data_IF_991500613548
#
_entry.id   IF_991500613548
#
_cell.length_a   1.000
_cell.length_b   1.000
_cell.length_c   1.000
_cell.angle_alpha   90.00
_cell.angle_beta   90.00
_cell.angle_gamma   90.00
#
_symmetry.space_group_name_H-M   'P 1'
#
loop_
_entity.id
_entity.type
_entity.pdbx_description
1 polymer ?
#
# COMPACT_ATOMS: atom_id res chain seq x y z
N UNK A 1 25.94 -117.18 46.84
CA UNK A 1 27.62 -117.45 46.12
C UNK A 1 28.26 -118.52 46.94
N UNK A 2 27.53 -118.57 48.87
CA UNK A 2 28.29 -119.24 49.51
C UNK A 2 27.91 -120.88 49.56
N UNK A 3 26.90 -121.13 49.52
CA UNK A 3 25.45 -122.44 49.25
C UNK A 3 25.77 -123.32 48.19
N UNK A 4 26.81 -122.86 47.12
CA UNK A 4 26.69 -123.53 46.04
C UNK A 4 28.17 -124.15 45.52
N UNK A 5 29.27 -123.89 46.72
CA UNK A 5 30.67 -124.48 46.70
C UNK A 5 30.81 -125.52 47.45
N UNK A 6 29.98 -126.04 48.57
CA UNK A 6 29.87 -127.01 49.41
C UNK A 6 29.88 -128.46 48.45
N UNK A 7 28.64 -128.53 47.36
CA UNK A 7 28.00 -129.75 46.92
C UNK A 7 29.26 -129.95 45.73
N UNK A 8 30.56 -129.94 45.37
CA UNK A 8 31.24 -130.29 44.79
C UNK A 8 32.32 -130.73 45.20
N UNK A 9 32.94 -130.35 46.30
CA UNK A 9 34.15 -131.02 46.83
C UNK A 9 33.48 -132.57 47.54
N UNK A 10 32.59 -132.66 47.86
CA UNK A 10 32.17 -133.93 48.67
C UNK A 10 32.55 -135.64 47.76
N UNK A 11 32.60 -134.90 46.65
CA UNK A 11 32.27 -136.43 45.67
C UNK A 11 33.88 -136.87 45.21
N UNK A 12 35.10 -136.29 45.18
CA UNK A 12 36.38 -136.51 45.40
C UNK A 12 37.30 -136.94 46.30
N UNK A 13 36.16 -137.81 47.72
CA UNK A 13 37.34 -138.35 48.70
C UNK A 13 36.95 -139.28 49.04
N UNK A 14 36.36 -140.65 48.06
CA UNK A 14 35.77 -141.66 48.41
C UNK A 14 35.66 -142.99 47.55
N UNK A 15 36.48 -143.16 46.31
CA UNK A 15 36.69 -144.24 45.91
C UNK A 15 38.04 -144.56 45.99
N UNK A 16 38.86 -145.77 46.54
CA UNK A 16 39.21 -146.49 46.44
C UNK A 16 40.44 -147.18 47.00
N UNK A 17 40.63 -147.97 48.19
CA UNK A 17 40.78 -149.50 47.98
C UNK A 17 40.06 -150.31 49.79
N UNK A 18 39.43 -150.97 49.12
CA UNK A 18 39.07 -152.28 48.81
C UNK A 18 40.13 -153.32 49.29
N UNK A 19 39.84 -153.64 50.99
CA UNK A 19 40.15 -155.28 51.06
C UNK A 19 41.55 -155.79 51.99
N UNK A 20 41.11 -155.67 53.14
CA UNK A 20 41.72 -157.26 53.39
C UNK A 20 41.17 -157.42 55.16
N UNK A 21 40.10 -158.35 55.02
CA UNK A 21 39.91 -159.89 55.34
C UNK A 21 41.78 -160.50 54.80
N UNK A 22 42.85 -160.00 55.45
CA UNK A 22 43.66 -160.73 55.84
C UNK A 22 45.36 -160.08 56.26
N UNK A 23 44.55 -160.50 58.03
CA UNK A 23 46.26 -160.90 58.91
C UNK A 23 47.27 -160.08 58.56
N UNK A 24 47.84 -159.04 59.30
CA UNK A 24 48.60 -158.66 60.10
C UNK A 24 48.84 -157.30 60.46
N UNK A 25 49.53 -156.99 61.67
CA UNK A 25 49.86 -155.97 62.53
C UNK A 25 51.02 -154.96 61.49
N UNK A 26 50.48 -153.97 61.79
CA UNK A 26 51.77 -152.90 61.78
C UNK A 26 51.69 -151.85 62.97
N UNK A 27 53.27 -151.80 63.88
CA UNK A 27 53.34 -150.99 64.60
C UNK A 27 53.29 -149.49 64.50
N UNK A 28 53.28 -149.04 66.02
CA UNK A 28 53.33 -147.31 66.07
C UNK A 28 54.62 -146.36 65.50
N UNK A 29 55.87 -147.03 64.36
CA UNK A 29 56.39 -146.46 64.30
C UNK A 29 56.79 -145.66 62.75
N UNK A 30 55.73 -145.70 62.10
CA UNK A 30 55.87 -145.04 60.60
C UNK A 30 55.30 -143.75 61.13
N UNK A 31 55.37 -142.85 61.46
CA UNK A 31 55.24 -141.47 61.02
C UNK A 31 56.27 -141.03 60.47
N UNK A 32 56.34 -140.83 59.17
CA UNK A 32 57.29 -139.89 58.60
C UNK A 32 57.33 -138.20 58.32
N UNK A 33 57.92 -137.40 58.66
CA UNK A 33 57.61 -136.26 59.24
C UNK A 33 56.97 -134.83 57.88
N UNK A 34 56.88 -135.73 56.88
CA UNK A 34 56.29 -134.99 56.01
C UNK A 34 54.75 -134.24 56.11
N UNK A 35 54.13 -135.59 56.67
CA UNK A 35 52.27 -135.21 56.81
C UNK A 35 51.90 -134.69 58.03
N UNK A 36 53.23 -134.16 58.90
CA UNK A 36 53.13 -133.07 60.11
C UNK A 36 52.97 -131.63 59.64
N UNK A 37 53.95 -131.07 58.52
CA UNK A 37 53.83 -129.96 58.26
C UNK A 37 52.81 -130.12 57.47
N UNK A 38 52.19 -131.02 56.17
CA UNK A 38 51.07 -130.84 55.58
C UNK A 38 49.61 -130.13 56.42
N UNK A 39 49.94 -130.87 57.68
CA UNK A 39 48.68 -130.81 58.87
C UNK A 39 48.79 -129.08 59.54
N UNK A 40 49.96 -128.80 59.64
CA UNK A 40 50.39 -127.55 60.33
C UNK A 40 50.17 -126.35 58.85
N UNK A 41 50.46 -126.34 57.98
CA UNK A 41 50.35 -125.81 56.25
C UNK A 41 48.98 -125.70 56.27
N UNK A 42 47.82 -126.64 56.59
CA UNK A 42 46.46 -126.63 56.48
C UNK A 42 45.63 -126.26 57.92
N UNK A 43 46.20 -126.16 58.80
CA UNK A 43 45.86 -125.17 60.28
C UNK A 43 46.07 -124.06 59.85
N UNK A 44 46.97 -123.27 59.10
CA UNK A 44 47.30 -122.00 58.98
C UNK A 44 47.11 -121.42 57.61
N UNK A 45 46.42 -122.09 56.63
CA UNK A 45 45.72 -121.78 55.20
C UNK A 45 44.48 -121.90 55.67
N UNK A 46 43.66 -123.03 56.50
CA UNK A 46 41.99 -122.96 56.97
C UNK A 46 42.06 -122.60 58.75
N UNK A 47 43.04 -121.85 58.90
CA UNK A 47 42.97 -121.06 60.08
C UNK A 47 41.36 -120.87 60.86
N UNK A 48 40.69 -121.37 61.64
CA UNK A 48 39.84 -121.63 61.77
C UNK A 48 39.16 -120.17 62.47
N UNK A 49 38.14 -119.72 61.93
CA UNK A 49 37.21 -118.32 62.41
C UNK A 49 37.98 -117.39 63.62
N UNK A 50 39.21 -116.71 63.27
CA UNK A 50 39.43 -116.05 64.67
C UNK A 50 37.96 -114.95 64.59
N UNK A 51 37.34 -115.26 65.16
CA UNK A 51 35.97 -114.16 65.60
C UNK A 51 37.00 -113.50 66.51
N UNK A 52 36.28 -111.76 65.67
CA UNK A 52 37.14 -111.00 66.26
C UNK A 52 36.73 -110.98 67.32
N UNK A 53 37.73 -110.61 68.58
CA UNK A 53 37.22 -110.86 70.26
C UNK A 53 36.59 -109.42 70.70
N UNK A 54 37.10 -108.37 70.02
CA UNK A 54 36.32 -106.82 69.87
C UNK A 54 35.10 -106.52 68.89
N UNK A 55 34.08 -105.65 69.20
CA UNK A 55 33.45 -105.05 68.60
C UNK A 55 34.54 -103.45 67.56
N UNK A 56 33.85 -103.13 66.33
CA UNK A 56 34.59 -102.49 65.91
C UNK A 56 35.13 -100.96 66.09
N UNK A 57 33.72 -100.54 66.58
CA UNK A 57 33.79 -98.82 67.48
C UNK A 57 34.09 -98.40 68.75
N UNK A 58 33.65 -99.13 69.55
CA UNK A 58 33.74 -99.09 70.80
C UNK A 58 34.97 -100.41 71.39
N UNK A 59 35.52 -101.69 70.71
CA UNK A 59 36.25 -102.29 71.14
C UNK A 59 35.99 -103.01 72.19
N UNK A 60 34.40 -103.27 72.37
CA UNK A 60 33.55 -104.18 73.52
C UNK A 60 33.92 -105.62 73.11
N UNK A 61 34.37 -106.02 74.19
CA UNK A 61 34.63 -107.58 73.95
C UNK A 61 33.42 -108.97 73.76
N UNK A 62 33.64 -109.45 72.68
CA UNK A 62 32.14 -110.31 72.58
C UNK A 62 32.41 -111.43 73.43
N UNK A 63 30.96 -112.04 73.47
CA UNK A 63 31.27 -113.34 74.33
C UNK A 63 32.35 -114.13 73.51
N UNK A 64 32.83 -115.25 74.31
CA UNK A 64 33.65 -116.30 73.40
C UNK A 64 32.30 -117.20 73.32
N UNK A 65 32.66 -117.58 71.50
CA UNK A 65 31.72 -118.27 70.95
C UNK A 65 31.75 -119.84 71.19
N UNK A 66 32.45 -120.15 71.95
CA UNK A 66 33.34 -121.90 72.52
C UNK A 66 32.73 -122.12 73.72
N UNK A 67 31.96 -121.21 74.80
CA UNK A 67 31.77 -121.28 76.43
C UNK A 67 30.24 -120.62 76.24
N UNK A 68 28.95 -122.04 77.05
CA UNK A 68 27.98 -121.31 77.42
C UNK A 68 27.66 -120.57 78.74
N UNK A 69 29.10 -119.87 78.73
CA UNK A 69 29.50 -119.05 80.34
C UNK A 69 29.55 -117.51 79.75
N UNK A 70 28.89 -116.84 80.44
CA UNK A 70 29.02 -115.51 79.86
C UNK A 70 29.90 -114.79 81.12
N UNK A 71 30.93 -113.90 80.83
CA UNK A 71 32.11 -114.03 82.14
C UNK A 71 31.49 -112.15 82.19
N UNK A 72 30.71 -111.92 83.62
CA UNK A 72 30.43 -110.77 84.38
C UNK A 72 31.48 -110.44 84.15
N UNK A 73 32.67 -110.04 84.58
CA UNK A 73 33.88 -108.63 84.60
C UNK A 73 34.23 -108.52 82.77
N UNK A 74 33.58 -109.28 81.87
CA UNK A 74 33.37 -108.60 80.53
C UNK A 74 32.28 -107.83 80.64
N UNK A 75 31.32 -108.15 80.92
CA UNK A 75 30.09 -107.58 81.00
C UNK A 75 30.34 -105.87 81.93
N UNK A 76 30.88 -105.76 83.14
CA UNK A 76 30.96 -104.57 83.75
C UNK A 76 31.93 -103.93 83.12
N UNK A 77 32.94 -104.32 82.22
CA UNK A 77 34.17 -103.66 81.61
C UNK A 77 33.50 -103.26 80.65
N UNK A 78 32.73 -103.85 79.37
CA UNK A 78 31.56 -103.22 78.11
C UNK A 78 30.63 -102.22 78.91
N UNK A 79 29.74 -102.39 80.04
CA UNK A 79 29.16 -101.41 80.19
C UNK A 79 30.07 -99.82 80.75
N UNK A 80 31.13 -100.17 81.11
CA UNK A 80 32.12 -99.11 81.56
C UNK A 80 32.15 -98.44 79.99
N UNK A 81 32.60 -98.94 79.27
CA UNK A 81 33.15 -98.17 77.60
C UNK A 81 31.98 -97.64 77.50
N UNK A 82 30.44 -98.38 77.60
CA UNK A 82 29.15 -97.68 76.56
C UNK A 82 28.90 -96.49 77.47
N UNK A 83 29.40 -96.76 79.51
CA UNK A 83 28.63 -94.86 80.08
C UNK A 83 29.89 -94.08 79.67
N UNK A 84 31.01 -94.33 78.98
CA UNK A 84 32.07 -93.07 79.10
C UNK A 84 31.83 -92.90 77.88
N UNK A 85 31.17 -93.45 76.93
CA UNK A 85 31.13 -93.07 75.33
C UNK A 85 29.68 -92.34 75.22
N UNK A 86 28.29 -92.52 76.33
CA UNK A 86 27.06 -92.11 76.13
C UNK A 86 27.49 -90.31 76.83
N UNK A 87 28.25 -90.55 78.02
CA UNK A 87 28.87 -89.26 78.75
C UNK A 87 29.49 -88.53 77.56
N UNK A 88 30.37 -88.48 76.87
CA UNK A 88 31.05 -88.37 75.77
C UNK A 88 29.80 -87.75 74.56
N UNK A 89 28.93 -88.14 74.78
CA UNK A 89 27.34 -87.60 73.75
C UNK A 89 27.55 -86.64 74.29
N UNK A 90 26.47 -86.68 75.62
CA UNK A 90 26.13 -85.51 76.62
C UNK A 90 26.96 -84.15 76.70
N UNK A 91 28.39 -84.64 76.84
CA UNK A 91 28.87 -83.33 76.87
C UNK A 91 29.21 -82.79 75.81
N UNK A 92 29.01 -83.45 74.56
CA UNK A 92 28.67 -82.47 72.88
C UNK A 92 27.75 -82.17 72.65
N UNK A 93 26.36 -82.40 73.17
CA UNK A 93 25.19 -82.04 73.17
C UNK A 93 24.84 -80.92 74.24
N UNK A 94 25.44 -80.59 75.39
CA UNK A 94 26.11 -79.44 76.29
C UNK A 94 26.54 -78.50 75.83
N UNK A 95 27.54 -78.75 75.00
CA UNK A 95 28.25 -77.89 74.57
C UNK A 95 27.47 -76.84 72.97
N UNK A 96 26.60 -77.47 72.36
CA UNK A 96 26.15 -77.19 70.91
C UNK A 96 25.63 -75.49 70.96
N UNK A 97 26.42 -74.70 70.73
CA UNK A 97 26.62 -73.20 70.56
C UNK A 97 25.36 -73.32 69.45
N UNK A 98 23.59 -72.73 69.65
CA UNK A 98 22.73 -72.65 68.88
C UNK A 98 22.59 -70.77 68.60
N UNK A 99 22.98 -70.23 67.21
CA UNK A 99 23.34 -68.78 67.42
C UNK A 99 21.99 -67.90 67.31
N UNK A 100 20.54 -68.90 67.31
CA UNK A 100 19.47 -68.25 67.48
C UNK A 100 19.05 -69.58 68.64
N UNK A 101 18.16 -68.58 69.51
CA UNK A 101 17.97 -69.31 71.42
C UNK A 101 16.37 -68.99 70.93
N UNK A 102 16.24 -67.93 70.67
CA UNK A 102 14.40 -68.02 70.61
C UNK A 102 14.49 -66.94 69.30
N UNK A 103 13.18 -67.04 68.93
CA UNK A 103 12.40 -66.06 68.08
C UNK A 103 11.06 -65.62 68.21
N UNK A 104 10.78 -64.37 68.69
CA UNK A 104 9.40 -63.78 69.03
C UNK A 104 9.01 -64.82 70.54
N UNK A 105 9.69 -64.67 71.30
CA UNK A 105 9.46 -65.28 72.43
C UNK A 105 8.79 -67.19 72.31
N UNK A 106 9.64 -67.63 71.26
CA UNK A 106 9.33 -69.21 71.11
C UNK A 106 10.91 -70.02 70.82
N UNK A 107 11.28 -70.76 71.75
CA UNK A 107 11.98 -71.32 71.66
C UNK A 107 11.69 -73.07 71.53
N UNK A 108 12.81 -73.93 70.95
CA UNK A 108 12.82 -75.19 70.43
C UNK A 108 12.64 -75.11 68.81
N UNK A 109 12.01 -76.35 68.06
CA UNK A 109 11.72 -76.44 67.01
C UNK A 109 10.40 -75.39 66.35
N UNK A 110 11.43 -73.86 65.85
CA UNK A 110 10.45 -72.66 65.74
C UNK A 110 10.11 -73.51 63.97
N UNK A 111 8.21 -73.34 64.18
CA UNK A 111 8.01 -73.35 62.54
C UNK A 111 7.25 -72.29 62.70
N UNK A 112 7.69 -70.91 62.18
CA UNK A 112 8.06 -69.69 62.04
C UNK A 112 6.97 -69.58 61.04
N UNK A 113 5.41 -68.34 61.46
CA UNK A 113 4.38 -68.07 60.95
C UNK A 113 4.51 -66.65 60.16
N UNK A 114 4.12 -66.08 59.33
CA UNK A 114 3.95 -64.46 58.84
C UNK A 114 4.05 -64.03 59.93
N UNK A 115 3.73 -63.91 61.13
CA UNK A 115 3.03 -62.92 62.13
C UNK A 115 4.35 -62.88 62.84
N UNK A 116 5.03 -64.18 63.11
CA UNK A 116 6.58 -64.06 63.79
C UNK A 116 7.22 -63.11 63.20
N UNK A 117 6.71 -63.09 61.53
CA UNK A 117 8.34 -62.28 61.52
C UNK A 117 7.69 -60.64 60.79
N UNK A 118 6.67 -60.62 61.40
CA UNK A 118 5.82 -59.14 60.99
C UNK A 118 5.88 -58.52 59.59
N UNK A 119 5.80 -60.17 59.06
CA UNK A 119 5.53 -60.00 57.42
C UNK A 119 4.27 -59.18 57.47
N UNK A 120 4.03 -58.47 56.41
CA UNK A 120 2.77 -57.61 56.18
C UNK A 120 1.83 -58.50 55.28
N UNK A 121 0.21 -58.28 55.31
CA UNK A 121 -0.30 -59.08 54.87
C UNK A 121 -0.93 -58.37 53.59
N UNK A 122 -1.06 -59.59 52.39
CA UNK A 122 -1.69 -58.76 51.54
C UNK A 122 -3.01 -57.29 51.38
N UNK A 123 -4.12 -58.20 52.70
CA UNK A 123 -4.75 -56.80 53.23
C UNK A 123 -4.45 -55.46 53.57
N UNK A 124 -3.20 -55.83 54.41
CA UNK A 124 -2.84 -54.29 54.55
C UNK A 124 -1.81 -53.96 53.84
N UNK A 125 -0.94 -54.48 53.15
CA UNK A 125 -1.01 -53.59 52.00
C UNK A 125 -1.54 -53.51 50.90
N UNK A 126 -2.54 -54.03 50.53
CA UNK A 126 -3.94 -52.98 49.62
C UNK A 126 -4.58 -51.73 50.37
N UNK A 127 -5.19 -52.15 52.01
CA UNK A 127 -5.13 -51.08 52.69
C UNK A 127 -4.13 -49.59 52.58
N UNK A 128 -3.19 -49.66 52.62
CA UNK A 128 -1.68 -48.60 52.46
C UNK A 128 -1.83 -48.03 50.44
N UNK A 129 -2.47 -49.04 49.42
CA UNK A 129 -2.18 -48.71 48.38
C UNK A 129 -3.78 -47.88 48.12
N UNK A 130 -4.63 -48.45 49.06
CA UNK A 130 -6.09 -47.92 49.02
C UNK A 130 -5.60 -46.28 49.76
N UNK A 131 -4.77 -46.28 50.48
CA UNK A 131 -5.32 -44.94 51.72
C UNK A 131 -4.37 -43.76 50.02
N UNK A 132 -3.05 -44.60 49.82
CA UNK A 132 -2.40 -43.52 48.61
C UNK A 132 -3.12 -42.97 47.68
N UNK A 133 -4.08 -44.14 46.91
CA UNK A 133 -5.02 -43.98 45.99
C UNK A 133 -5.84 -42.96 45.90
N UNK A 134 -6.56 -42.49 47.58
CA UNK A 134 -7.89 -41.97 47.57
C UNK A 134 -7.30 -40.62 48.65
N UNK A 135 -5.79 -40.66 48.43
CA UNK A 135 -4.72 -39.20 48.79
C UNK A 135 -5.43 -38.31 47.58
N UNK A 136 -6.23 -37.14 48.41
CA UNK A 136 -6.86 -36.10 46.80
C UNK A 136 -5.62 -34.46 47.49
N UNK A 137 -5.14 -35.04 48.10
CA UNK A 137 -4.09 -33.94 48.46
C UNK A 137 -2.66 -33.98 47.81
N UNK A 138 -1.47 -33.36 48.34
CA UNK A 138 0.20 -33.91 47.89
C UNK A 138 0.43 -34.52 48.59
N UNK A 139 0.46 -35.98 48.70
CA UNK A 139 0.88 -36.53 49.81
C UNK A 139 2.07 -36.89 49.82
N UNK A 140 2.80 -36.56 48.69
CA UNK A 140 3.97 -36.59 48.02
C UNK A 140 5.33 -35.14 48.35
N UNK A 141 4.48 -34.14 48.87
CA UNK A 141 4.82 -32.49 49.16
C UNK A 141 5.53 -32.00 47.80
N UNK A 142 5.17 -32.40 46.39
CA UNK A 142 5.37 -31.88 45.40
C UNK A 142 5.01 -30.52 45.34
N UNK A 143 6.29 -29.57 45.03
CA UNK A 143 6.44 -28.37 44.60
C UNK A 143 6.30 -27.78 43.06
N UNK A 144 5.94 -26.68 43.09
CA UNK A 144 5.40 -25.94 41.77
C UNK A 144 6.44 -26.20 40.77
N UNK A 145 8.13 -25.96 41.49
CA UNK A 145 9.33 -26.12 40.72
C UNK A 145 9.64 -28.07 40.08
N UNK A 146 8.98 -28.63 40.94
CA UNK A 146 9.16 -30.02 40.72
C UNK A 146 8.31 -30.42 39.59
N UNK A 147 7.62 -30.07 39.00
CA UNK A 147 5.88 -30.23 37.97
C UNK A 147 6.55 -28.75 36.98
N UNK A 148 8.54 -28.36 36.96
CA UNK A 148 8.17 -27.44 36.00
C UNK A 148 7.30 -26.14 36.13
N UNK A 149 6.29 -26.18 36.60
CA UNK A 149 5.67 -25.16 37.10
C UNK A 149 6.55 -23.29 38.07
N UNK A 150 7.52 -23.52 38.29
CA UNK A 150 8.06 -22.81 39.51
C UNK A 150 8.11 -20.97 39.41
N UNK A 151 8.25 -21.02 37.71
CA UNK A 151 7.58 -19.45 37.34
C UNK A 151 6.35 -19.13 37.21
N UNK A 152 5.22 -20.25 37.53
CA UNK A 152 3.82 -19.85 37.72
C UNK A 152 3.35 -19.10 38.66
N UNK A 153 3.09 -18.22 38.83
CA UNK A 153 1.92 -17.68 39.96
C UNK A 153 0.68 -17.86 40.63
N UNK A 154 -0.03 -18.04 41.61
CA UNK A 154 -1.39 -18.71 42.04
C UNK A 154 -1.84 -17.43 42.15
N UNK A 155 -2.59 -16.73 40.85
CA UNK A 155 -3.39 -15.65 40.68
C UNK A 155 -4.45 -16.22 39.98
N UNK A 156 -5.52 -15.08 40.47
CA UNK A 156 -6.79 -15.49 40.11
C UNK A 156 -6.98 -14.70 39.03
N UNK A 157 -8.14 -15.02 38.29
CA UNK A 157 -8.33 -14.44 36.93
C UNK A 157 -8.84 -13.05 36.97
N UNK A 158 -8.85 -11.91 36.23
CA UNK A 158 -9.64 -10.67 36.55
C UNK A 158 -10.78 -10.41 36.06
N UNK A 159 -11.40 -9.97 37.25
CA UNK A 159 -12.72 -9.80 36.64
C UNK A 159 -12.90 -8.40 35.67
N UNK A 160 -14.08 -8.07 35.02
CA UNK A 160 -14.20 -7.13 33.82
C UNK A 160 -13.80 -6.24 34.33
N UNK A 161 -14.16 -5.31 35.37
CA UNK A 161 -13.50 -4.13 36.00
C UNK A 161 -12.37 -3.77 36.00
N UNK A 162 -11.53 -5.25 36.47
CA UNK A 162 -9.77 -5.22 36.73
C UNK A 162 -9.52 -5.00 35.30
N UNK A 163 -10.00 -6.07 34.46
CA UNK A 163 -9.70 -6.05 33.14
C UNK A 163 -9.46 -4.94 32.16
N UNK A 164 -10.75 -4.09 32.42
CA UNK A 164 -10.76 -2.53 31.74
C UNK A 164 -9.69 -1.36 32.18
N UNK A 165 -9.67 -1.53 33.56
CA UNK A 165 -9.26 -0.64 34.21
C UNK A 165 -7.48 -0.90 34.27
N UNK A 166 -7.15 -2.34 33.62
CA UNK A 166 -5.57 -2.62 33.29
C UNK A 166 -4.63 -2.15 34.24
N UNK A 167 -5.15 -2.32 36.02
CA UNK A 167 -4.19 -1.70 36.70
C UNK A 167 -3.46 -2.63 37.90
N UNK A 168 -4.09 -4.22 37.58
CA UNK A 168 -3.36 -4.98 38.67
C UNK A 168 -2.62 -5.92 37.96
N UNK A 169 -1.47 -6.04 38.92
CA UNK A 169 -0.24 -7.03 37.69
C UNK A 169 -0.17 -8.50 38.85
N UNK A 170 -1.11 -8.49 39.72
CA UNK A 170 -1.63 -9.82 40.39
C UNK A 170 -2.38 -10.97 39.64
N UNK A 171 -3.37 -10.69 38.69
CA UNK A 171 -4.31 -11.27 38.32
C UNK A 171 -3.62 -12.28 37.04
N UNK A 172 -4.90 -12.86 36.29
CA UNK A 172 -4.72 -13.79 35.29
C UNK A 172 -5.78 -13.10 34.50
N UNK A 173 -5.21 -13.10 33.10
CA UNK A 173 -6.58 -12.57 31.97
C UNK A 173 -6.80 -13.72 31.28
N UNK A 174 -8.47 -13.54 30.92
CA UNK A 174 -8.84 -14.72 29.86
C UNK A 174 -9.06 -14.21 28.85
N UNK A 175 -9.22 -14.25 27.48
CA UNK A 175 -9.54 -13.98 26.34
C UNK A 175 -10.11 -12.98 25.79
N UNK A 176 -11.40 -13.65 26.52
CA UNK A 176 -12.27 -12.62 26.71
C UNK A 176 -12.23 -10.68 27.47
N UNK A 177 -11.53 -11.17 28.97
CA UNK A 177 -11.34 -10.21 29.46
C UNK A 177 -10.31 -9.22 28.57
N UNK A 178 -9.16 -10.04 27.87
CA UNK A 178 -8.42 -8.82 27.26
C UNK A 178 -8.86 -8.23 25.79
N UNK A 179 -10.11 -8.83 25.12
CA UNK A 179 -11.12 -8.25 24.12
C UNK A 179 -12.02 -6.88 24.80
N UNK A 180 -12.16 -7.10 25.92
CA UNK A 180 -12.91 -5.99 27.00
C UNK A 180 -12.56 -5.23 27.31
N UNK A 181 -11.29 -5.10 27.76
CA UNK A 181 -9.73 -4.23 27.90
C UNK A 181 -9.67 -3.58 26.59
N UNK A 182 -8.84 -4.33 25.61
CA UNK A 182 -8.87 -3.81 24.25
C UNK A 182 -9.75 -2.72 23.56
N UNK A 183 -11.18 -3.36 23.75
CA UNK A 183 -12.22 -2.04 23.45
C UNK A 183 -12.36 -0.96 24.28
N UNK A 184 -12.02 -0.58 25.41
CA UNK A 184 -12.51 0.24 26.27
C UNK A 184 -11.11 1.32 26.05
N UNK A 185 -9.66 0.71 25.50
CA UNK A 185 -8.71 1.12 24.96
C UNK A 185 -8.55 1.55 23.76
N UNK A 186 -9.92 1.55 22.73
CA UNK A 186 -9.74 1.92 21.49
C UNK A 186 -9.81 3.39 21.59
N UNK A 187 -8.81 3.93 20.76
CA UNK A 187 -8.16 5.54 21.14
C UNK A 187 -9.57 6.32 20.33
N UNK A 188 -10.34 5.43 19.35
CA UNK A 188 -11.83 6.11 18.76
C UNK A 188 -12.92 5.17 18.91
N UNK A 189 -13.62 5.62 19.97
CA UNK A 189 -14.17 4.63 20.49
C UNK A 189 -15.64 5.21 19.35
N UNK A 190 -15.68 6.14 19.25
CA UNK A 190 -16.93 6.96 18.31
C UNK A 190 -15.98 7.73 17.25
N UNK A 191 -16.73 7.88 15.73
CA UNK A 191 -16.48 8.90 14.61
C UNK A 191 -18.07 9.73 14.91
N UNK A 192 -17.99 10.47 14.92
CA UNK A 192 -19.27 11.30 15.03
C UNK A 192 -20.68 10.63 15.68
N UNK A 193 -19.98 9.85 16.43
CA UNK A 193 -21.28 8.96 17.76
C UNK A 193 -21.39 7.56 16.59
N UNK A 194 -20.53 7.49 15.73
CA UNK A 194 -20.65 5.73 15.05
C UNK A 194 -19.43 5.40 15.65
N UNK A 195 -20.01 4.00 15.50
CA UNK A 195 -19.15 3.03 16.45
C UNK A 195 -19.14 1.52 15.93
N UNK A 196 -17.88 0.87 16.28
CA UNK A 196 -17.65 -0.81 14.84
C UNK A 196 -16.39 -0.23 13.71
N UNK A 197 -17.31 -0.95 12.65
CA UNK A 197 -17.14 -0.95 11.67
C UNK A 197 -17.09 0.66 10.77
N UNK A 198 -16.53 1.58 11.09
CA UNK A 198 -16.54 2.77 10.79
C UNK A 198 -16.46 3.66 9.26
N UNK A 199 -17.61 3.01 8.52
CA UNK A 199 -17.74 3.64 7.23
C UNK A 199 -18.02 5.53 7.50
N UNK A 200 -17.15 6.14 7.09
CA UNK A 200 -17.11 7.15 7.42
C UNK A 200 -18.03 8.24 6.19
N UNK A 201 -18.66 9.19 6.00
CA UNK A 201 -19.43 9.82 5.02
C UNK A 201 -18.24 11.73 5.11
N UNK A 202 -18.98 12.92 3.90
CA UNK A 202 -18.02 14.14 4.60
C UNK A 202 -18.62 14.66 5.77
N UNK A 203 -19.58 14.64 5.79
CA UNK A 203 -19.68 15.27 6.90
C UNK A 203 -19.53 14.74 8.46
N UNK A 204 -19.09 13.23 8.59
CA UNK A 204 -18.79 12.86 9.62
C UNK A 204 -17.48 13.63 10.02
N UNK A 205 -16.42 13.68 9.26
CA UNK A 205 -15.38 14.39 8.96
C UNK A 205 -15.32 15.80 8.76
N UNK A 206 -16.47 16.73 9.12
CA UNK A 206 -16.57 18.37 8.80
C UNK A 206 -16.28 18.37 7.51
N UNK A 207 -16.53 17.81 6.60
CA UNK A 207 -16.49 18.19 5.06
C UNK A 207 -17.57 18.25 4.61
N UNK A 208 -18.68 17.95 4.99
CA UNK A 208 -20.18 18.14 4.93
C UNK A 208 -20.79 18.89 3.77
N UNK A 209 -20.06 20.37 4.03
CA UNK A 209 -20.26 21.37 2.63
C UNK A 209 -19.22 21.68 2.31
N UNK A 210 -18.19 20.59 1.53
CA UNK A 210 -17.33 20.48 0.81
C UNK A 210 -17.80 19.60 -0.76
N UNK A 211 -18.81 20.03 -1.18
CA UNK A 211 -19.48 19.60 -2.31
C UNK A 211 -17.89 19.56 -3.60
N UNK A 212 -17.94 18.15 -4.25
CA UNK A 212 -16.79 17.95 -5.07
C UNK A 212 -17.09 18.81 -6.96
N UNK A 213 -18.29 19.80 -6.41
CA UNK A 213 -19.02 20.32 -7.89
C UNK A 213 -18.63 21.29 -8.10
N UNK A 214 -18.57 21.96 -7.01
CA UNK A 214 -17.65 23.52 -6.72
C UNK A 214 -16.19 23.98 -6.56
N UNK A 215 -15.66 22.98 -6.05
CA UNK A 215 -14.34 22.76 -6.50
C UNK A 215 -14.30 23.00 -8.22
N UNK A 216 -13.60 23.97 -8.88
CA UNK A 216 -12.99 23.91 -10.09
C UNK A 216 -11.58 22.40 -9.97
N UNK A 217 -12.08 21.87 -10.97
CA UNK A 217 -10.72 21.15 -11.36
C UNK A 217 -9.79 22.04 -11.46
N UNK A 218 -8.53 20.86 -11.34
CA UNK A 218 -7.28 21.43 -11.47
C UNK A 218 -7.14 22.37 -12.76
N UNK A 219 -7.80 21.82 -13.94
CA UNK A 219 -7.63 22.34 -14.99
C UNK A 219 -8.54 23.70 -15.13
N UNK A 220 -9.73 23.84 -14.66
CA UNK A 220 -10.23 24.87 -14.29
C UNK A 220 -9.53 25.65 -13.72
N UNK A 221 -9.13 25.63 -12.33
CA UNK A 221 -8.37 26.58 -11.89
C UNK A 221 -7.26 27.37 -12.22
N UNK A 222 -6.21 26.45 -12.98
CA UNK A 222 -5.41 26.39 -13.84
C UNK A 222 -5.65 27.56 -14.92
N UNK A 223 -6.69 26.90 -15.65
CA UNK A 223 -7.27 28.47 -16.70
C UNK A 223 -7.64 28.87 -15.71
N UNK A 224 -8.15 29.20 -14.61
CA UNK A 224 -8.76 30.81 -14.15
C UNK A 224 -7.49 31.96 -14.07
N UNK A 225 -6.35 31.38 -13.88
CA UNK A 225 -5.02 31.53 -13.58
C UNK A 225 -4.74 32.15 -14.77
N UNK A 226 -4.93 31.66 -15.44
CA UNK A 226 -4.62 32.05 -17.39
C UNK A 226 -5.67 33.61 -17.73
N UNK A 227 -6.67 33.16 -16.98
CA UNK A 227 -8.22 34.18 -17.32
C UNK A 227 -7.64 35.44 -16.47
N UNK A 228 -6.70 35.14 -15.40
CA UNK A 228 -5.80 36.83 -15.39
C UNK A 228 -4.81 37.33 -15.87
N UNK A 229 -4.19 36.78 -16.48
CA UNK A 229 -2.70 37.07 -17.47
C UNK A 229 -3.01 36.84 -18.23
N UNK A 230 -3.18 37.74 -19.41
CA UNK A 230 -3.12 38.01 -20.92
C UNK A 230 -3.50 37.00 -22.06
N UNK A 231 -4.34 36.64 -22.58
CA UNK A 231 -4.16 36.03 -24.18
C UNK A 231 -5.20 36.80 -24.58
N UNK A 232 -4.52 37.27 -26.23
CA UNK A 232 -4.80 37.81 -27.64
C UNK A 232 -6.13 37.63 -28.16
N UNK A 233 -6.64 36.47 -27.54
CA UNK A 233 -8.01 35.68 -28.01
C UNK A 233 -9.24 35.65 -27.13
N UNK A 234 -9.22 36.38 -26.16
CA UNK A 234 -10.74 35.69 -25.40
C UNK A 234 -11.34 36.75 -24.63
N UNK A 235 -10.15 37.60 -24.17
CA UNK A 235 -10.63 38.89 -22.85
C UNK A 235 -10.03 39.90 -22.84
N UNK A 236 -10.21 40.50 -24.14
CA UNK A 236 -9.94 41.72 -24.97
C UNK A 236 -10.38 42.83 -24.43
N UNK A 237 -10.32 43.63 -25.27
CA UNK A 237 -11.04 44.95 -24.98
C UNK A 237 -12.58 45.03 -25.70
N UNK A 238 -12.74 43.89 -26.52
CA UNK A 238 -14.21 43.28 -27.22
C UNK A 238 -15.10 42.61 -25.87
N UNK A 239 -14.97 42.41 -24.85
CA UNK A 239 -15.54 41.90 -23.82
C UNK A 239 -15.74 42.88 -22.52
N UNK A 240 -14.84 44.11 -22.59
CA UNK A 240 -14.60 45.14 -22.13
C UNK A 240 -16.44 45.93 -22.66
N UNK A 241 -17.53 45.97 -22.10
CA UNK A 241 -18.95 46.55 -22.34
C UNK A 241 -18.53 48.28 -21.79
N UNK A 242 -19.05 48.99 -22.72
CA UNK A 242 -18.71 50.52 -22.04
C UNK A 242 -20.13 51.22 -22.18
N UNK A 243 -19.91 52.45 -21.13
CA UNK A 243 -21.14 52.39 -21.09
C UNK A 243 -21.45 54.15 -21.87
N UNK A 244 -22.37 54.17 -22.97
CA UNK A 244 -22.16 55.04 -24.02
C UNK A 244 -23.46 55.83 -23.83
N UNK A 245 -23.64 56.70 -22.56
CA UNK A 245 -25.29 57.53 -22.19
C UNK A 245 -25.58 58.28 -23.33
N UNK A 246 -23.92 59.19 -24.13
CA UNK A 246 -24.85 60.04 -24.96
C UNK A 246 -24.80 59.40 -26.14
N UNK A 247 -24.69 58.37 -26.45
CA UNK A 247 -24.43 57.51 -27.82
C UNK A 247 -23.85 58.40 -28.67
N UNK A 248 -22.55 58.57 -28.48
CA UNK A 248 -21.44 58.59 -29.18
C UNK A 248 -20.89 58.22 -30.22
N UNK A 249 -20.93 56.68 -29.86
CA UNK A 249 -20.63 55.03 -30.61
C UNK A 249 -21.67 54.07 -30.93
N UNK A 250 -21.74 53.66 -31.64
CA UNK A 250 -22.63 52.59 -32.05
C UNK A 250 -22.19 51.35 -31.75
N UNK A 251 -21.00 50.88 -31.11
CA UNK A 251 -20.15 49.65 -30.49
C UNK A 251 -20.70 49.81 -28.87
N UNK A 252 -20.70 48.74 -28.39
CA UNK A 252 -21.24 48.48 -27.25
C UNK A 252 -20.12 47.80 -26.09
N UNK A 253 -18.75 48.12 -27.12
CA UNK A 253 -17.55 47.45 -26.45
C UNK A 253 -16.18 48.72 -26.78
N UNK A 254 -15.48 48.43 -25.99
CA UNK A 254 -14.01 49.29 -26.02
C UNK A 254 -13.36 49.18 -27.51
N UNK A 255 -13.46 47.81 -27.97
CA UNK A 255 -12.52 47.59 -29.52
C UNK A 255 -13.46 48.28 -30.44
N UNK A 256 -14.89 48.08 -30.86
CA UNK A 256 -15.46 48.80 -31.41
C UNK A 256 -15.65 50.03 -31.47
N UNK A 257 -15.54 51.03 -30.31
CA UNK A 257 -15.46 52.27 -30.28
C UNK A 257 -14.18 52.63 -30.28
N UNK A 258 -13.38 52.13 -30.01
CA UNK A 258 -12.22 52.72 -30.69
C UNK A 258 -11.68 52.66 -32.02
N UNK A 259 -12.37 51.62 -32.78
CA UNK A 259 -12.44 51.42 -34.48
C UNK A 259 -13.03 52.79 -34.91
N UNK A 260 -14.08 52.91 -34.27
CA UNK A 260 -15.19 53.93 -34.57
C UNK A 260 -14.87 55.21 -34.67
N UNK A 261 -13.61 55.30 -33.62
CA UNK A 261 -13.34 57.05 -33.36
C UNK A 261 -11.78 56.89 -34.32
N UNK A 262 -11.69 55.93 -34.74
CA UNK A 262 -10.56 56.43 -35.84
C UNK A 262 -11.11 56.47 -37.38
N UNK A 263 -12.37 55.98 -37.73
CA UNK A 263 -13.18 55.83 -39.27
C UNK A 263 -14.06 56.66 -38.88
N UNK A 264 -14.41 57.39 -37.94
CA UNK A 264 -15.89 58.20 -38.15
C UNK A 264 -15.29 60.11 -37.53
N UNK A 265 -15.74 60.88 -38.12
CA UNK A 265 -15.20 61.94 -37.74
C UNK A 265 -16.60 63.15 -38.02
N UNK A 266 -18.00 62.49 -37.84
CA UNK A 266 -19.35 62.82 -38.31
C UNK A 266 -19.46 64.58 -37.13
N UNK A 267 -19.25 64.38 -36.61
CA UNK A 267 -19.47 65.93 -35.36
C UNK A 267 -18.29 67.23 -36.97
N UNK A 268 -17.26 66.53 -37.14
CA UNK A 268 -16.49 67.50 -37.48
C UNK A 268 -16.74 67.83 -38.94
N UNK A 269 -17.21 66.96 -39.53
CA UNK A 269 -18.04 67.04 -41.01
C UNK A 269 -19.03 67.61 -40.88
N UNK A 270 -20.16 67.67 -40.12
CA UNK A 270 -21.34 68.26 -40.24
C UNK A 270 -21.33 69.72 -39.76
N UNK A 271 -20.12 70.18 -38.99
CA UNK A 271 -19.61 71.14 -38.47
C UNK A 271 -19.63 72.08 -39.83
N UNK A 272 -18.50 71.64 -40.97
CA UNK A 272 -17.84 71.68 -42.08
C UNK A 272 -18.83 72.23 -43.24
N UNK A 273 -20.09 71.22 -43.07
CA UNK A 273 -20.91 71.06 -43.98
C UNK A 273 -22.38 72.31 -43.94
N UNK A 274 -22.27 72.55 -42.25
CA UNK A 274 -23.19 73.41 -42.19
C UNK A 274 -22.13 75.15 -42.07
N UNK A 275 -20.94 74.83 -42.02
CA UNK A 275 -20.00 76.53 -42.44
C UNK A 275 -20.24 76.77 -43.64
N UNK A 276 -20.33 75.30 -45.01
CA UNK A 276 -20.75 75.65 -46.57
C UNK A 276 -21.79 76.53 -46.67
N UNK A 277 -23.03 75.97 -46.40
CA UNK A 277 -24.78 76.22 -46.37
C UNK A 277 -24.56 77.35 -45.66
N UNK A 278 -24.11 78.12 -44.85
CA UNK A 278 -24.17 79.37 -44.16
C UNK A 278 -23.43 80.73 -44.91
N UNK A 279 -22.28 79.70 -45.99
CA UNK A 279 -21.55 80.96 -46.89
C UNK A 279 -22.81 81.24 -48.44
N UNK A 280 -23.11 79.92 -48.78
CA UNK A 280 -24.07 79.69 -49.69
C UNK A 280 -25.01 78.86 -49.36
N UNK A 281 -26.38 79.15 -49.58
CA UNK A 281 -27.30 78.50 -49.19
C UNK A 281 -28.03 77.77 -50.23
N UNK A 282 -27.48 77.40 -51.38
CA UNK A 282 -27.42 77.05 -53.10
C UNK A 282 -26.88 75.87 -53.12
N UNK A 283 -25.64 76.08 -51.89
CA UNK A 283 -25.00 74.93 -52.38
C UNK A 283 -25.76 73.82 -50.97
N UNK A 284 -25.82 72.58 -52.31
CA UNK A 284 -26.62 71.21 -51.06
C UNK A 284 -25.41 70.22 -50.50
N UNK A 285 -25.47 70.01 -49.22
CA UNK A 285 -24.19 68.96 -48.76
C UNK A 285 -25.32 67.92 -48.06
N UNK A 286 -25.15 66.81 -48.22
CA UNK A 286 -25.43 65.36 -48.15
C UNK A 286 -25.68 65.47 -46.67
N UNK A 287 -26.28 64.29 -46.06
CA UNK A 287 -26.78 63.68 -44.75
C UNK A 287 -25.60 63.07 -44.43
N UNK A 288 -24.16 63.28 -43.22
CA UNK A 288 -23.13 62.72 -43.34
C UNK A 288 -21.86 62.08 -44.66
N UNK A 289 -21.94 63.83 -44.76
CA UNK A 289 -21.04 63.90 -46.09
C UNK A 289 -19.54 62.95 -45.86
N UNK A 290 -19.02 62.78 -46.84
CA UNK A 290 -17.35 62.34 -47.13
C UNK A 290 -16.91 63.47 -47.11
N UNK A 291 -15.55 63.16 -46.91
CA UNK A 291 -14.64 64.74 -47.32
C UNK A 291 -14.41 65.22 -48.83
N UNK A 292 -14.83 63.88 -49.92
CA UNK A 292 -15.26 64.52 -50.96
C UNK A 292 -16.45 65.15 -51.38
N UNK A 293 -17.56 64.66 -50.89
CA UNK A 293 -18.32 65.23 -51.25
C UNK A 293 -18.06 66.96 -50.56
N UNK A 294 -17.78 67.02 -49.32
CA UNK A 294 -17.71 68.71 -48.51
C UNK A 294 -16.60 68.95 -49.69
N UNK A 295 -15.49 68.86 -50.25
CA UNK A 295 -14.62 69.01 -51.19
C UNK A 295 -15.30 69.78 -52.43
N UNK A 296 -16.02 68.94 -53.04
CA UNK A 296 -17.38 69.40 -53.85
C UNK A 296 -18.26 70.37 -53.68
N UNK A 297 -18.88 70.11 -52.78
CA UNK A 297 -19.76 71.35 -52.13
C UNK A 297 -18.97 72.75 -51.67
N UNK A 298 -17.78 72.49 -51.64
CA UNK A 298 -16.92 74.04 -50.97
C UNK A 298 -16.55 74.35 -52.79
N UNK A 299 -16.51 73.47 -53.30
CA UNK A 299 -16.20 74.07 -54.70
C UNK A 299 -17.65 74.77 -55.99
N UNK A 300 -18.72 74.31 -55.19
CA UNK A 300 -19.90 74.81 -55.88
C UNK A 300 -20.41 76.47 -55.39
N UNK A 301 -19.48 76.69 -53.95
CA UNK A 301 -19.82 78.09 -53.41
C UNK A 301 -19.84 79.24 -54.35
N UNK A 302 -20.62 80.03 -54.53
CA UNK A 302 -20.70 81.38 -55.57
C UNK A 302 -20.06 82.39 -54.63
N UNK A 303 -18.92 82.64 -55.27
CA UNK A 303 -17.95 83.73 -54.84
C UNK A 303 -18.45 85.06 -54.87
N UNK A 304 -19.35 85.42 -55.92
CA UNK A 304 -19.91 87.01 -56.08
C UNK A 304 -19.75 87.13 -57.34
N UNK A 305 -19.24 88.47 -58.05
CA UNK A 305 -19.05 88.93 -59.08
C UNK A 305 -18.27 88.01 -59.64
N UNK A 306 -18.36 87.84 -61.33
CA UNK A 306 -17.26 87.13 -62.21
C UNK A 306 -17.05 88.13 -63.05
N UNK A 307 -15.85 88.27 -63.33
CA UNK A 307 -15.56 89.20 -64.87
C UNK A 307 -14.10 88.87 -65.73
N UNK A 308 -14.03 88.79 -67.37
CA UNK A 308 -13.14 88.32 -67.68
C UNK A 308 -13.61 90.12 -68.50
N UNK A 309 -11.60 89.53 -68.91
CA UNK A 309 -11.33 90.97 -70.12
C UNK A 309 -10.29 90.55 -71.17
N UNK A 310 -10.36 91.18 -72.16
CA UNK A 310 -9.02 90.18 -72.91
C UNK A 310 -8.61 91.93 -74.21
N UNK A 311 -7.97 91.73 -74.97
CA UNK A 311 -7.74 92.40 -76.06
C UNK A 311 -7.74 91.68 -77.22
N UNK A 312 -8.36 91.84 -78.69
CA UNK A 312 -8.27 91.54 -79.59
C UNK A 312 -7.41 92.17 -80.31
N UNK A 313 -6.25 91.94 -80.93
CA UNK A 313 -4.78 92.16 -81.21
C UNK A 313 -4.68 92.98 -82.40
N UNK A 314 -5.86 92.40 -83.30
CA UNK A 314 -6.12 92.88 -85.11
C UNK A 314 -7.61 92.40 -84.90
N UNK A 315 -8.24 93.49 -85.12
CA UNK A 315 -9.62 92.81 -86.16
C UNK A 315 -9.40 92.75 -87.60
N UNK A 316 -9.08 91.68 -88.35
CA UNK A 316 -8.51 91.34 -89.58
C UNK A 316 -9.33 91.00 -90.37
N UNK A 317 -11.16 90.72 -90.04
CA UNK A 317 -11.58 89.65 -90.58
C UNK A 317 -12.75 90.64 -91.12
N UNK A 318 -13.40 90.98 -92.88
CA UNK A 318 -14.20 91.79 -92.96
C UNK A 318 -15.73 91.17 -92.49
N UNK A 319 -15.40 90.73 -91.55
CA UNK A 319 -16.86 90.02 -90.49
C UNK A 319 -17.44 91.32 -90.19
N UNK A 320 -18.79 91.67 -89.85
CA UNK A 320 -19.95 92.19 -88.71
C UNK A 320 -19.82 92.02 -87.69
N UNK A 321 -19.13 91.16 -87.03
CA UNK A 321 -19.14 90.19 -85.92
C UNK A 321 -17.81 90.00 -85.10
N UNK A 322 -18.04 89.86 -84.11
CA UNK A 322 -16.86 89.40 -82.53
C UNK A 322 -17.72 88.69 -82.28
N UNK A 323 -17.19 87.28 -81.96
CA UNK A 323 -17.71 86.35 -81.07
C UNK A 323 -16.60 86.16 -79.76
N UNK A 324 -16.79 86.74 -78.53
CA UNK A 324 -16.26 86.31 -77.23
C UNK A 324 -16.94 84.95 -76.69
N UNK A 325 -15.99 83.75 -76.61
CA UNK A 325 -16.67 82.19 -76.14
C UNK A 325 -15.94 81.61 -74.93
N UNK A 326 -16.42 80.94 -74.70
CA UNK A 326 -15.62 80.38 -73.66
C UNK A 326 -15.47 80.53 -71.61
N UNK A 327 -16.19 81.66 -71.65
CA UNK A 327 -16.20 82.51 -70.12
C UNK A 327 -17.62 81.28 -69.01
N UNK A 328 -16.68 81.53 -68.34
CA UNK A 328 -17.44 80.38 -67.06
C UNK A 328 -19.20 81.21 -66.33
N UNK A 329 -19.34 82.39 -67.21
CA UNK A 329 -20.63 82.98 -66.32
C UNK A 329 -21.06 83.70 -68.03
N UNK A 330 -22.23 83.78 -67.70
CA UNK A 330 -23.20 84.56 -68.88
C UNK A 330 -23.01 86.09 -68.27
N UNK A 331 -22.40 86.47 -69.47
CA UNK A 331 -22.08 88.31 -69.15
C UNK A 331 -23.70 88.87 -68.46
N UNK A 332 -24.05 89.76 -67.49
CA UNK A 332 -24.85 91.03 -67.45
C UNK A 332 -24.74 91.95 -67.82
N UNK A 333 -23.32 92.42 -68.20
CA UNK A 333 -22.53 93.93 -68.72
C UNK A 333 -21.25 93.29 -69.31
N UNK A 334 -21.45 94.46 -70.28
CA UNK A 334 -20.39 93.70 -71.59
C UNK A 334 -19.88 95.26 -71.57
N UNK A 335 -18.74 95.44 -72.06
CA UNK A 335 -18.26 96.55 -72.51
C UNK A 335 -16.68 96.78 -73.76
N UNK A 336 -17.14 97.45 -74.57
CA UNK A 336 -15.94 96.98 -75.90
C UNK A 336 -15.51 98.08 -75.85
N UNK A 337 -14.09 98.56 -76.29
CA UNK A 337 -13.58 100.04 -76.85
C UNK A 337 -12.56 99.52 -77.81
N UNK A 338 -12.18 100.58 -78.32
CA UNK A 338 -10.82 100.55 -79.59
C UNK A 338 -10.83 102.01 -79.82
N UNK A 339 -9.85 101.92 -80.47
CA UNK A 339 -9.62 102.69 -81.32
C UNK A 339 -9.90 102.99 -82.73
N UNK A 340 -10.96 104.45 -82.87
CA UNK A 340 -10.99 104.63 -84.41
C UNK A 340 -10.06 105.71 -84.82
N UNK A 341 -9.82 105.63 -86.59
CA UNK A 341 -9.38 106.93 -87.16
C UNK A 341 -10.91 107.20 -88.70
N UNK A 342 -11.55 107.77 -87.61
CA UNK A 342 -12.61 108.88 -88.73
C UNK A 342 -11.65 109.75 -89.30
N UNK A 343 -11.35 109.59 -90.78
CA UNK A 343 -10.61 110.65 -91.95
C UNK A 343 -9.81 111.94 -91.59
N UNK A 344 -8.37 111.40 -90.89
CA UNK A 344 -7.78 112.30 -90.99
C UNK A 344 -7.23 113.21 -89.91
N UNK A 345 -7.78 112.85 -89.10
CA UNK A 345 -6.91 113.65 -87.41
C UNK A 345 -7.45 113.31 -86.19
N UNK A 346 -6.86 112.15 -85.55
CA UNK A 346 -6.48 112.16 -84.52
C UNK A 346 -6.86 110.85 -83.94
N UNK A 347 -6.26 109.89 -82.86
CA UNK A 347 -6.51 108.47 -82.76
C UNK A 347 -7.15 109.16 -81.46
N UNK A 348 -8.63 108.36 -81.09
CA UNK A 348 -9.41 108.61 -79.57
C UNK A 348 -9.92 107.10 -79.54
N UNK A 349 -9.91 106.83 -77.77
CA UNK A 349 -10.76 105.52 -77.04
C UNK A 349 -12.04 105.77 -77.66
N UNK A 350 -12.79 105.13 -77.98
CA UNK A 350 -14.08 105.34 -78.52
C UNK A 350 -14.90 104.01 -78.08
N UNK A 351 -16.38 104.01 -77.33
CA UNK A 351 -17.22 102.72 -76.46
C UNK A 351 -17.57 102.70 -77.74
N UNK A 352 -17.68 100.90 -78.31
CA UNK A 352 -18.47 100.88 -79.75
C UNK A 352 -19.44 99.99 -79.62
N UNK A 353 -19.92 99.10 -78.28
CA UNK A 353 -20.79 98.61 -78.29
C UNK A 353 -21.03 98.44 -76.52
N UNK A 354 -21.93 98.32 -75.89
CA UNK A 354 -22.47 97.77 -74.80
C UNK A 354 -23.73 97.53 -74.17
N UNK A 355 -23.34 96.23 -73.61
CA UNK A 355 -24.88 95.50 -72.66
C UNK A 355 -25.58 95.83 -71.46
N UNK A 356 -26.69 95.70 -71.33
CA UNK A 356 -26.74 95.86 -69.61
C UNK A 356 -26.66 97.01 -68.79
N UNK A 357 -25.81 98.06 -69.84
CA UNK A 357 -26.19 99.58 -69.10
C UNK A 357 -27.24 100.15 -69.25
N UNK A 358 -27.94 101.57 -68.36
CA UNK A 358 -29.13 102.00 -68.55
C UNK A 358 -28.31 103.47 -69.53
N UNK A 359 -29.85 103.61 -70.32
CA UNK A 359 -29.38 105.07 -71.16
C UNK A 359 -28.61 106.23 -70.95
N UNK A 360 -29.03 106.17 -69.48
CA UNK A 360 -28.52 107.67 -68.93
C UNK A 360 -26.39 107.43 -68.74
N UNK A 361 -26.10 106.07 -68.69
CA UNK A 361 -24.33 106.12 -68.61
C UNK A 361 -23.66 106.87 -69.61
N UNK A 362 -22.93 107.53 -68.85
CA UNK A 362 -22.18 108.92 -69.02
C UNK A 362 -20.86 108.14 -69.00
N UNK A 363 -20.25 107.86 -70.45
CA UNK A 363 -18.87 107.15 -70.55
C UNK A 363 -17.87 108.12 -70.79
N UNK A 364 -16.52 108.02 -70.57
CA UNK A 364 -15.95 109.40 -70.62
C UNK A 364 -14.68 109.25 -71.50
N UNK A 365 -15.18 109.64 -72.98
CA UNK A 365 -15.13 109.44 -74.37
C UNK A 365 -16.04 109.90 -75.45
N UNK A 366 -16.27 110.08 -76.46
CA UNK A 366 -17.17 109.96 -77.49
C UNK A 366 -17.53 108.57 -77.52
N UNK A 367 -19.00 108.72 -77.46
CA UNK A 367 -19.59 107.46 -77.44
C UNK A 367 -20.31 107.48 -79.18
N UNK A 368 -19.25 106.61 -80.03
CA UNK A 368 -19.60 106.15 -81.01
C UNK A 368 -20.11 104.83 -81.58
N UNK A 369 -21.80 104.50 -81.06
CA UNK A 369 -22.76 103.20 -80.91
C UNK A 369 -22.64 103.10 -82.85
N UNK A 370 -21.09 101.84 -82.88
CA UNK A 370 -21.65 101.04 -84.26
C UNK A 370 -21.33 100.27 -84.06
N UNK A 371 -22.24 99.66 -82.95
CA UNK A 371 -23.02 98.26 -82.87
C UNK A 371 -23.91 97.60 -81.74
N UNK A 372 -24.25 96.50 -82.03
CA UNK A 372 -25.23 95.50 -80.53
C UNK A 372 -24.41 94.41 -80.13
N UNK A 373 -24.78 94.30 -78.78
CA UNK A 373 -23.93 93.19 -78.03
C UNK A 373 -25.27 91.89 -78.05
N UNK A 374 -24.80 91.32 -78.29
CA UNK A 374 -25.94 89.70 -77.86
C UNK A 374 -25.21 88.60 -77.05
N UNK A 375 -26.09 88.54 -75.90
CA UNK A 375 -25.36 87.51 -74.69
C UNK A 375 -25.57 86.19 -75.22
N UNK A 376 -24.42 85.19 -75.10
CA UNK A 376 -24.76 84.18 -74.81
C UNK A 376 -24.76 82.95 -73.87
N UNK A 377 -24.51 81.83 -74.00
CA UNK A 377 -24.89 80.71 -72.67
C UNK A 377 -23.51 81.34 -71.87
N UNK A 378 -22.81 81.23 -72.63
CA UNK A 378 -20.74 81.55 -72.59
C UNK A 378 -20.11 82.52 -72.86
N UNK A 379 -20.82 83.63 -73.16
CA UNK A 379 -19.80 84.49 -73.84
C UNK A 379 -20.77 85.92 -74.70
N UNK A 380 -20.96 86.16 -75.57
CA UNK A 380 -21.06 87.57 -76.19
C UNK A 380 -20.79 87.58 -77.22
N UNK A 381 -21.55 88.30 -78.60
CA UNK A 381 -21.21 88.42 -79.43
C UNK A 381 -21.10 90.42 -79.69
N UNK A 382 -20.23 90.65 -80.51
CA UNK A 382 -20.73 92.09 -81.06
C UNK A 382 -21.04 92.33 -82.33
N UNK A 383 -21.50 93.13 -82.63
CA UNK A 383 -22.39 92.84 -84.21
C UNK A 383 -22.44 94.54 -84.33
N UNK A 384 -20.92 94.80 -85.02
CA UNK A 384 -20.82 96.11 -86.23
C UNK A 384 -21.97 96.66 -87.55
N UNK A 385 -22.26 97.67 -86.96
CA UNK A 385 -23.41 98.21 -88.01
C UNK A 385 -22.43 99.14 -89.02
N UNK A 386 -21.07 99.48 -88.96
CA UNK A 386 -20.65 99.80 -89.94
C UNK A 386 -19.08 99.61 -89.35
N UNK A 387 -18.44 98.55 -90.26
CA UNK A 387 -17.46 97.31 -89.91
C UNK A 387 -16.07 98.20 -90.51
N UNK A 388 -16.08 99.12 -91.37
CA UNK A 388 -15.01 99.79 -92.55
C UNK A 388 -14.15 100.54 -91.08
N UNK A 389 -14.81 100.87 -90.37
CA UNK A 389 -14.29 101.47 -89.27
C UNK A 389 -13.06 100.96 -87.96
N UNK A 390 -13.68 99.89 -88.43
CA UNK A 390 -12.73 98.67 -86.84
C UNK A 390 -12.12 97.60 -87.66
N UNK A 391 -12.09 97.81 -89.14
CA UNK A 391 -10.62 96.91 -89.75
C UNK A 391 -9.01 97.04 -89.48
N UNK A 392 -8.51 96.57 -88.96
CA UNK A 392 -7.14 96.51 -88.40
C UNK A 392 -7.05 97.33 -87.07
N UNK A 393 -8.09 97.61 -86.10
CA UNK A 393 -8.25 97.90 -85.07
C UNK A 393 -8.25 96.91 -83.92
N UNK A 394 -7.47 97.43 -82.85
CA UNK A 394 -7.61 97.09 -81.31
C UNK A 394 -9.09 96.96 -80.85
N UNK A 395 -9.61 95.69 -80.12
CA UNK A 395 -11.06 96.00 -79.70
C UNK A 395 -10.67 95.31 -78.01
N UNK A 396 -10.71 96.08 -77.22
CA UNK A 396 -10.63 95.80 -76.15
C UNK A 396 -11.92 95.55 -75.39
N UNK A 397 -12.27 94.16 -74.49
CA UNK A 397 -13.26 94.22 -74.05
C UNK A 397 -13.52 93.56 -72.65
N UNK A 398 -14.06 93.68 -71.76
CA UNK A 398 -14.69 93.94 -70.75
C UNK A 398 -15.86 92.95 -70.23
N UNK A 399 -15.98 91.53 -69.62
CA UNK A 399 -17.66 91.41 -69.60
C UNK A 399 -17.37 91.00 -67.96
N UNK A 400 -18.53 90.89 -67.22
CA UNK A 400 -18.90 91.45 -65.93
C UNK A 400 -20.55 90.34 -65.66
N UNK A 401 -20.15 89.03 -65.07
CA UNK A 401 -21.59 88.09 -64.76
C UNK A 401 -21.88 88.36 -63.32
#
# INVERSE_FOLDING_TARGET
>A
LFEKRINEDYQYAGRNKVFAENNNAISPDDFESKDIDLVTEAIKKWGGYIMATQTPNYNLTKPDPNTDYYNIEVHNNNADIVDEALKGLDTKFENIEVPVTSVNNKTGTVVLNADDVGAETPTGAQAKVNAHANATNNPHNVTKSDVGLGSVQNYDLATQAEAEAGTSSAKYMTPLRTKQAVNVLQAVKSVAGKTGAVALSKSDVGLGDVDNAKQATKVEFDAHLADIASQETGKGASLVGIEDADENFTATNVEGALSELFTDVSSGKDLVGTAITDVDSSVEVPTDPTFAELATAIGQISTGMKFAQDLISTYTDGSSTVNVSGLDFTPAYVFATGNVFPSGTGSADYVFAVHGFPSATKVKGTILVTGTVSITSDGFIINFTNYSYMQNQRIRWIAMG
#
